data_IF_538900341786
#
_entry.id   IF_538900341786
#
_cell.length_a   1.000
_cell.length_b   1.000
_cell.length_c   1.000
_cell.angle_alpha   90.00
_cell.angle_beta   90.00
_cell.angle_gamma   90.00
#
_symmetry.space_group_name_H-M   'P 1'
#
loop_
_entity.id
_entity.type
_entity.pdbx_description
1 polymer ?
#
# COMPACT_ATOMS: atom_id res chain seq x y z
N UNK A 1 17.61 -6.11 2.49
CA UNK A 1 16.51 -6.45 1.25
C UNK A 1 15.22 -6.16 1.59
N UNK A 2 14.38 -6.03 0.60
CA UNK A 2 13.18 -5.37 1.34
C UNK A 2 11.96 -6.64 1.87
N UNK A 3 12.62 -7.99 1.12
CA UNK A 3 11.85 -9.17 2.52
C UNK A 3 12.58 -9.20 3.83
N UNK A 4 13.88 -8.88 3.77
CA UNK A 4 13.84 -8.46 5.54
C UNK A 4 13.31 -7.63 6.07
N UNK A 5 12.68 -6.03 5.32
CA UNK A 5 12.07 -5.09 5.53
C UNK A 5 10.75 -5.27 6.10
N UNK A 6 10.42 -6.33 5.06
CA UNK A 6 8.77 -6.72 5.61
C UNK A 6 8.57 -7.46 7.05
N UNK A 7 9.36 -8.30 6.71
CA UNK A 7 9.65 -9.87 8.11
C UNK A 7 9.78 -8.77 9.09
N UNK A 8 10.71 -7.79 8.97
CA UNK A 8 10.98 -6.49 10.61
C UNK A 8 9.65 -5.77 10.52
N UNK A 9 8.66 -5.30 9.62
CA UNK A 9 7.95 -4.35 9.84
C UNK A 9 6.26 -5.48 10.11
N UNK A 10 6.29 -6.59 9.56
CA UNK A 10 5.38 -8.17 9.97
C UNK A 10 5.29 -8.38 11.49
N UNK A 11 6.34 -8.31 12.43
CA UNK A 11 6.80 -8.46 13.82
C UNK A 11 6.43 -7.59 14.72
N UNK A 12 6.89 -6.36 14.18
CA UNK A 12 6.55 -5.14 14.92
C UNK A 12 4.80 -5.16 15.35
N UNK A 13 4.37 -5.19 13.67
CA UNK A 13 3.02 -4.68 14.00
C UNK A 13 2.22 -5.65 14.44
N UNK A 14 2.77 -7.07 14.54
CA UNK A 14 2.04 -8.37 15.13
C UNK A 14 2.58 -8.18 16.68
N UNK A 15 3.46 -7.82 16.89
CA UNK A 15 3.72 -7.56 18.33
C UNK A 15 2.62 -6.56 18.69
N UNK A 16 2.54 -4.85 18.35
CA UNK A 16 2.03 -4.10 18.44
C UNK A 16 0.03 -4.42 19.04
N UNK A 17 0.18 -5.24 17.55
CA UNK A 17 -1.41 -5.50 17.43
C UNK A 17 -1.58 -6.31 18.30
N UNK A 18 -1.63 -6.84 18.91
CA UNK A 18 -1.61 -7.94 20.20
C UNK A 18 -1.28 -6.97 21.42
N UNK A 19 -1.04 -6.55 21.19
CA UNK A 19 -0.38 -5.42 23.06
C UNK A 19 -1.41 -4.56 22.97
N UNK A 20 -1.98 -3.97 21.90
CA UNK A 20 -3.37 -3.40 21.56
C UNK A 20 -4.54 -4.20 22.18
N UNK A 21 -4.88 -5.09 21.67
CA UNK A 21 -5.75 -5.96 21.80
C UNK A 21 -6.02 -6.54 23.22
N UNK A 22 -4.52 -6.76 23.88
CA UNK A 22 -4.56 -7.13 25.71
C UNK A 22 -4.95 -6.18 26.29
N UNK A 23 -4.39 -4.82 25.91
CA UNK A 23 -4.79 -3.60 26.97
C UNK A 23 -6.34 -2.94 26.55
N UNK A 24 -6.81 -3.29 25.35
CA UNK A 24 -7.97 -2.60 25.12
C UNK A 24 -9.17 -3.03 26.14
N UNK A 25 -9.01 -4.55 26.63
CA UNK A 25 -10.02 -4.98 27.24
C UNK A 25 -10.97 -5.11 25.95
N UNK A 26 -11.09 -5.12 24.92
CA UNK A 26 -12.22 -5.28 24.01
C UNK A 26 -12.51 -6.46 23.25
N UNK A 27 -14.08 -6.43 23.02
CA UNK A 27 -14.63 -8.06 22.69
C UNK A 27 -13.87 -8.04 20.91
N UNK A 28 -13.71 -9.10 20.67
CA UNK A 28 -13.28 -9.58 19.13
C UNK A 28 -14.02 -8.45 18.17
N UNK A 29 -15.37 -8.63 18.47
CA UNK A 29 -16.16 -8.34 17.42
C UNK A 29 -16.29 -6.64 17.07
N UNK A 30 -15.88 -5.99 18.42
CA UNK A 30 -15.35 -4.48 18.05
C UNK A 30 -14.19 -4.06 17.48
N UNK A 31 -13.24 -5.38 17.72
CA UNK A 31 -11.77 -5.81 17.41
C UNK A 31 -11.99 -5.37 15.52
N UNK A 32 -12.48 -6.07 15.50
CA UNK A 32 -13.04 -6.37 13.95
C UNK A 32 -13.06 -5.22 12.99
N UNK A 33 -14.02 -4.51 13.69
CA UNK A 33 -14.29 -3.28 13.10
C UNK A 33 -13.18 -2.20 12.95
N UNK A 34 -12.12 -2.03 13.95
CA UNK A 34 -11.05 -1.67 13.99
C UNK A 34 -10.35 -1.91 12.84
N UNK A 35 -10.15 -2.90 12.89
CA UNK A 35 -9.09 -3.47 11.96
C UNK A 35 -9.42 -3.55 10.52
N UNK A 36 -10.85 -3.40 10.74
CA UNK A 36 -11.54 -3.62 8.92
C UNK A 36 -11.08 -1.82 8.75
N UNK A 37 -11.48 -1.22 9.50
CA UNK A 37 -11.29 0.35 9.50
C UNK A 37 -9.66 0.60 8.64
N UNK A 38 -8.69 -0.22 9.26
CA UNK A 38 -7.36 0.23 9.52
C UNK A 38 -6.92 -0.87 7.70
N UNK A 39 -7.27 -1.94 7.75
CA UNK A 39 -7.36 -2.37 6.37
C UNK A 39 -8.04 -1.65 5.06
N UNK A 40 -9.05 -0.71 5.13
CA UNK A 40 -9.52 0.30 4.49
C UNK A 40 -8.76 1.37 4.06
N UNK A 41 -7.64 1.73 4.92
CA UNK A 41 -6.99 3.02 4.84
C UNK A 41 -5.88 2.62 3.96
N UNK A 42 -5.11 1.19 4.34
CA UNK A 42 -4.04 0.31 3.63
C UNK A 42 -4.31 0.52 2.03
N UNK A 43 -5.99 0.39 2.00
CA UNK A 43 -5.97 -0.39 0.11
C UNK A 43 -6.31 1.30 -0.33
N UNK A 44 -7.11 1.99 0.74
CA UNK A 44 -6.77 3.07 -0.20
C UNK A 44 -5.40 3.95 -0.66
N UNK A 45 -4.35 3.69 0.43
CA UNK A 45 -2.86 4.18 -0.10
C UNK A 45 -2.35 3.05 -1.19
N UNK A 46 -2.91 1.86 -1.02
CA UNK A 46 -2.43 1.06 -2.03
C UNK A 46 -3.13 1.60 -3.75
N UNK A 47 -4.40 1.76 -3.54
CA UNK A 47 -5.22 2.33 -4.78
C UNK A 47 -3.99 3.54 -5.53
N UNK A 48 -3.71 4.16 -4.55
CA UNK A 48 -3.59 5.81 -4.72
C UNK A 48 -2.09 5.40 -5.36
N UNK A 49 -1.61 4.45 -5.06
CA UNK A 49 0.25 4.61 -5.43
C UNK A 49 -0.10 3.47 -6.58
N UNK A 50 -1.03 3.06 -6.85
CA UNK A 50 -0.83 2.08 -8.13
C UNK A 50 -1.67 3.25 -9.33
N UNK A 51 -2.33 4.37 -8.98
CA UNK A 51 -2.61 5.19 -9.98
C UNK A 51 -1.58 6.06 -10.20
N UNK A 52 -0.74 5.93 -9.25
CA UNK A 52 0.34 6.95 -10.00
C UNK A 52 1.11 6.37 -10.20
N UNK A 53 1.86 5.16 -10.48
CA UNK A 53 2.57 4.30 -10.86
C UNK A 53 1.91 4.40 -12.62
N UNK A 54 0.66 4.02 -12.43
CA UNK A 54 -0.39 3.93 -13.98
C UNK A 54 -0.35 5.41 -14.59
N UNK A 55 -0.36 6.33 -13.94
CA UNK A 55 -0.04 8.00 -14.42
C UNK A 55 1.22 7.71 -15.25
N UNK A 56 2.46 7.50 -14.67
CA UNK A 56 3.54 7.79 -14.69
C UNK A 56 4.32 6.69 -16.16
N UNK A 57 3.73 5.45 -16.12
CA UNK A 57 3.62 4.81 -17.19
C UNK A 57 3.23 5.06 -18.40
N UNK A 58 1.94 5.41 -18.41
CA UNK A 58 1.13 6.36 -19.62
C UNK A 58 1.82 7.50 -20.05
N UNK A 59 2.59 8.18 -19.35
CA UNK A 59 3.41 9.54 -19.26
C UNK A 59 4.79 9.02 -20.28
N UNK A 60 5.28 8.14 -19.80
CA UNK A 60 6.30 7.32 -20.67
C UNK A 60 6.32 6.91 -21.80
N UNK A 61 5.23 6.08 -21.60
CA UNK A 61 5.06 5.72 -22.73
C UNK A 61 3.95 6.70 -24.33
N UNK A 62 3.83 7.59 -23.63
CA UNK A 62 3.20 9.08 -24.73
C UNK A 62 4.21 9.78 -24.81
N UNK A 63 5.22 10.03 -24.25
CA UNK A 63 6.95 10.66 -24.93
C UNK A 63 7.42 9.59 -25.50
N UNK A 64 7.62 8.66 -25.28
CA UNK A 64 8.39 7.51 -26.65
C UNK A 64 7.60 7.73 -28.08
N UNK A 65 6.44 7.79 -27.62
CA UNK A 65 5.65 7.23 -29.13
C UNK A 65 5.91 9.26 -29.82
N UNK A 66 5.93 9.83 -29.00
CA UNK A 66 6.34 10.92 -29.38
C UNK A 66 7.27 11.48 -30.55
N UNK A 67 8.65 10.68 -29.11
CA UNK A 67 9.87 10.72 -30.05
C UNK A 67 9.92 9.89 -31.18
N UNK A 68 9.13 8.61 -31.24
CA UNK A 68 9.40 7.85 -32.94
C UNK A 68 8.65 8.77 -33.54
N UNK A 69 7.53 9.24 -33.33
CA UNK A 69 7.20 10.58 -34.61
C UNK A 69 7.99 11.50 -34.90
N UNK A 70 8.74 11.98 -34.49
CA UNK A 70 9.47 12.90 -34.75
C UNK A 70 10.92 12.03 -35.17
N UNK A 71 11.24 11.24 -34.90
CA UNK A 71 12.41 9.93 -35.82
C UNK A 71 11.99 9.45 -37.50
N UNK A 72 10.53 9.33 -37.65
CA UNK A 72 9.79 9.09 -38.94
C UNK A 72 9.73 10.46 -39.96
N UNK A 73 10.30 11.39 -39.81
CA UNK A 73 10.32 12.32 -40.58
C UNK A 73 11.87 12.43 -41.20
#
# INVERSE_FOLDING_TARGET
>A
PLSLMMENAKGAMTDAFNQIVEQSNLPAYLLEGIVADLLSEIRKQKNLELVSDMNRMKQTEHSEQEEKKEGAE
#
